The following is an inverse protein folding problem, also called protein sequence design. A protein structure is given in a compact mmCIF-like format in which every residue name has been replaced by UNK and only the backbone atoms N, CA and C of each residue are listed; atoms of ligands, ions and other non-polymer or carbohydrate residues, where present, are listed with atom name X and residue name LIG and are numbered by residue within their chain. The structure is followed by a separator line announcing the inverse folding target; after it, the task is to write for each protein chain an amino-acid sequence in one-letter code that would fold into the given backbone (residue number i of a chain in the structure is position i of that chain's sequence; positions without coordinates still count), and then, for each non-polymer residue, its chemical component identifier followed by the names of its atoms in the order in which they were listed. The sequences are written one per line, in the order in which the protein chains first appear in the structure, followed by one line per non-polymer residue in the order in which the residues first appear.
data_IF_130175930127
#
_entry.id   IF_130175930127
#
_cell.length_a   1.000
_cell.length_b   1.000
_cell.length_c   1.000
_cell.angle_alpha   90.00
_cell.angle_beta   90.00
_cell.angle_gamma   90.00
#
_symmetry.space_group_name_H-M   'P 1'
#
loop_
_entity.id
_entity.type
_entity.pdbx_description
1 polymer ?
#
# COMPACT_ATOMS: atom_id res chain seq x y z
N UNK A 1 -63.49 44.08 30.16
CA UNK A 1 -63.16 43.07 29.67
C UNK A 1 -61.59 42.85 29.69
N UNK A 2 -61.00 41.62 30.54
CA UNK A 2 -59.27 42.00 30.62
C UNK A 2 -58.69 41.20 29.31
N UNK A 3 -57.52 41.23 28.91
CA UNK A 3 -56.50 40.79 27.62
C UNK A 3 -56.02 39.82 28.41
N UNK A 4 -55.55 38.52 28.22
CA UNK A 4 -54.16 37.96 28.28
C UNK A 4 -53.85 37.51 27.03
N UNK A 5 -52.19 38.23 27.68
CA UNK A 5 -51.20 38.18 26.41
C UNK A 5 -50.64 36.93 26.80
N UNK A 6 -50.65 35.47 26.07
CA UNK A 6 -49.66 34.61 25.94
C UNK A 6 -48.05 34.69 25.58
N UNK A 7 -47.13 35.13 25.50
CA UNK A 7 -45.60 34.97 25.43
C UNK A 7 -45.53 33.37 24.91
N UNK A 8 -45.20 33.41 23.83
CA UNK A 8 -44.50 31.95 23.63
C UNK A 8 -43.22 32.05 23.28
N UNK A 9 -42.38 31.09 24.18
CA UNK A 9 -40.80 31.04 24.65
C UNK A 9 -40.40 30.11 23.36
N UNK A 10 -39.90 29.90 22.47
CA UNK A 10 -39.02 29.16 21.35
C UNK A 10 -38.00 28.72 21.95
N UNK A 11 -37.94 27.70 22.32
CA UNK A 11 -36.73 26.98 23.06
C UNK A 11 -35.77 26.54 21.61
N UNK A 12 -35.14 26.73 21.28
CA UNK A 12 -34.07 26.14 19.58
C UNK A 12 -33.29 25.31 20.50
N UNK A 13 -33.27 23.48 19.88
CA UNK A 13 -32.60 22.70 20.49
C UNK A 13 -31.47 22.41 19.49
N UNK A 14 -29.86 23.14 19.64
CA UNK A 14 -28.73 22.62 19.19
C UNK A 14 -28.51 21.49 19.06
N UNK A 15 -28.70 20.38 18.08
CA UNK A 15 -28.38 19.24 17.72
C UNK A 15 -26.59 19.16 17.79
N UNK A 16 -25.43 18.77 18.57
CA UNK A 16 -24.30 18.74 18.23
C UNK A 16 -24.22 17.88 16.89
N UNK A 17 -23.73 18.27 15.80
CA UNK A 17 -23.84 17.34 14.42
C UNK A 17 -22.05 16.81 14.75
N UNK A 18 -22.24 14.88 14.86
CA UNK A 18 -21.13 14.76 15.02
C UNK A 18 -20.44 14.19 13.57
N UNK A 19 -19.42 14.70 13.60
CA UNK A 19 -18.56 15.19 12.41
C UNK A 19 -17.62 13.51 12.27
N UNK A 20 -18.34 12.79 10.98
CA UNK A 20 -17.36 11.75 10.84
C UNK A 20 -15.89 12.09 10.20
N UNK A 21 -15.50 11.78 10.94
CA UNK A 21 -13.63 11.66 10.58
C UNK A 21 -13.36 10.98 9.79
N UNK A 22 -13.84 11.32 8.42
CA UNK A 22 -12.55 10.03 7.27
C UNK A 22 -11.78 9.07 8.18
N UNK A 23 -12.12 7.67 8.28
CA UNK A 23 -10.81 7.01 8.16
C UNK A 23 -10.15 6.67 7.36
N UNK A 24 -9.22 7.69 6.68
CA UNK A 24 -8.31 7.32 5.70
C UNK A 24 -7.19 6.38 6.70
N UNK A 25 -6.82 5.12 6.07
CA UNK A 25 -5.44 4.33 7.09
C UNK A 25 -4.54 5.10 6.84
N UNK A 26 -3.90 5.69 7.67
CA UNK A 26 -2.82 6.38 8.04
C UNK A 26 -1.31 5.42 7.29
N UNK A 27 -0.54 5.75 6.06
CA UNK A 27 0.28 4.86 5.71
C UNK A 27 1.37 5.97 7.04
N UNK A 28 2.01 5.41 7.33
CA UNK A 28 3.67 5.96 8.17
C UNK A 28 4.76 6.07 7.47
N UNK A 29 5.06 5.41 6.60
CA UNK A 29 6.18 5.01 5.72
C UNK A 29 6.17 5.78 4.31
N UNK A 30 7.55 6.23 3.75
CA UNK A 30 7.99 7.01 2.37
C UNK A 30 6.97 6.87 1.81
N UNK A 31 6.58 8.03 0.60
CA UNK A 31 5.74 7.36 -0.11
C UNK A 31 6.58 8.61 -1.40
N UNK A 32 6.71 8.05 -2.69
CA UNK A 32 6.82 8.89 -3.97
C UNK A 32 6.60 8.42 -5.24
N UNK A 33 6.29 9.91 -6.02
CA UNK A 33 5.78 9.78 -7.03
C UNK A 33 5.86 10.58 -7.86
N UNK A 34 6.11 9.84 -9.70
CA UNK A 34 6.97 10.29 -10.66
C UNK A 34 5.56 10.76 -11.21
N UNK A 35 6.47 11.09 -12.28
CA UNK A 35 5.41 11.94 -14.06
C UNK A 35 5.62 10.54 -14.73
N UNK A 36 4.39 10.41 -15.40
CA UNK A 36 4.38 9.31 -16.78
C UNK A 36 4.82 9.79 -17.96
N UNK A 37 6.23 9.19 -18.12
CA UNK A 37 6.66 9.38 -19.35
C UNK A 37 6.71 8.43 -20.65
N UNK A 38 6.74 9.05 -21.57
CA UNK A 38 6.59 8.47 -23.36
C UNK A 38 7.80 7.92 -23.70
N UNK A 39 8.85 8.43 -23.37
CA UNK A 39 10.05 7.92 -24.11
C UNK A 39 10.65 6.70 -23.73
N UNK A 40 11.49 6.56 -24.57
CA UNK A 40 11.89 5.32 -25.55
C UNK A 40 13.39 4.70 -24.96
N UNK A 41 14.09 5.22 -24.72
CA UNK A 41 14.85 5.22 -23.59
C UNK A 41 15.15 4.13 -22.50
N UNK A 42 16.12 3.53 -21.80
CA UNK A 42 15.96 2.98 -20.69
C UNK A 42 15.91 3.53 -19.70
N UNK A 43 15.26 3.71 -18.80
CA UNK A 43 15.02 4.23 -17.19
C UNK A 43 14.82 5.82 -18.03
N UNK A 44 14.84 6.41 -19.04
CA UNK A 44 14.65 7.52 -18.98
C UNK A 44 13.34 8.30 -17.96
N UNK A 45 13.85 9.49 -17.64
CA UNK A 45 13.19 10.12 -16.96
C UNK A 45 12.47 9.64 -15.35
N UNK A 46 13.19 8.46 -14.91
CA UNK A 46 13.19 7.79 -14.09
C UNK A 46 13.64 8.57 -12.86
N UNK A 47 12.97 8.96 -11.71
CA UNK A 47 13.32 8.96 -10.32
C UNK A 47 14.59 7.88 -9.70
N UNK A 48 15.32 8.82 -9.37
CA UNK A 48 16.75 7.81 -8.60
C UNK A 48 16.14 7.87 -7.03
N UNK A 49 16.46 6.57 -6.81
CA UNK A 49 15.79 6.38 -5.16
C UNK A 49 17.51 5.62 -4.68
N UNK A 50 17.68 5.93 -3.94
CA UNK A 50 19.59 5.85 -2.54
C UNK A 50 18.24 5.05 -1.57
N UNK A 51 18.54 3.47 -1.41
CA UNK A 51 18.30 3.19 -0.25
C UNK A 51 19.42 1.99 0.16
N UNK A 52 19.06 1.45 1.27
CA UNK A 52 20.05 0.42 2.17
C UNK A 52 19.10 -0.35 2.65
N UNK A 53 19.68 -1.74 2.61
CA UNK A 53 18.68 -3.09 3.27
C UNK A 53 20.13 -2.87 4.67
N UNK A 54 19.72 -3.33 5.84
CA UNK A 54 20.41 -3.25 6.85
C UNK A 54 19.89 -4.96 7.76
N UNK A 55 20.82 -5.79 7.96
CA UNK A 55 20.43 -6.83 9.35
C UNK A 55 21.02 -6.34 10.40
N UNK A 56 20.44 -6.35 11.50
CA UNK A 56 21.40 -6.45 12.72
C UNK A 56 21.96 -7.11 13.16
N UNK A 57 22.58 -7.01 14.23
CA UNK A 57 23.71 -8.06 15.27
C UNK A 57 23.07 -9.08 15.51
N UNK A 58 21.84 -8.98 16.03
CA UNK A 58 20.68 -10.19 16.10
C UNK A 58 20.28 -10.83 15.27
N UNK A 59 20.80 -10.75 13.95
CA UNK A 59 19.87 -10.97 12.74
C UNK A 59 18.49 -10.58 11.91
N UNK A 60 17.82 -9.57 12.88
CA UNK A 60 17.13 -8.91 12.23
C UNK A 60 17.14 -8.29 11.20
N UNK A 61 15.82 -8.77 9.68
CA UNK A 61 16.07 -8.43 8.83
C UNK A 61 15.42 -6.80 8.43
N UNK A 62 15.71 -5.77 8.53
CA UNK A 62 15.01 -4.72 8.29
C UNK A 62 14.85 -3.84 6.82
N UNK A 63 13.90 -4.67 5.73
CA UNK A 63 14.01 -4.49 5.00
C UNK A 63 13.70 -3.09 3.85
N UNK A 64 14.13 -2.38 3.02
CA UNK A 64 13.69 -1.07 2.02
C UNK A 64 12.24 -1.28 2.18
N UNK A 65 11.50 -0.68 2.34
CA UNK A 65 10.26 -0.23 2.19
C UNK A 65 9.78 1.17 1.73
N UNK A 66 9.30 1.41 0.42
CA UNK A 66 8.63 2.54 0.00
C UNK A 66 7.18 2.41 -0.97
N UNK A 67 6.69 3.27 -0.71
CA UNK A 67 5.36 3.59 -1.38
C UNK A 67 5.45 4.14 -2.67
N UNK A 68 5.26 3.43 -3.54
CA UNK A 68 5.38 4.24 -4.81
C UNK A 68 3.89 4.06 -5.71
N UNK A 69 3.67 5.11 -6.38
CA UNK A 69 2.27 5.57 -6.88
C UNK A 69 2.22 4.77 -8.57
N UNK A 70 0.89 4.22 -8.63
CA UNK A 70 0.71 4.32 -10.18
C UNK A 70 -1.16 4.94 -10.33
N UNK A 71 -1.44 5.13 -11.71
CA UNK A 71 -2.71 5.29 -12.32
C UNK A 71 -3.14 4.00 -12.65
N UNK A 72 -2.75 3.01 -12.40
CA UNK A 72 -3.23 1.74 -12.05
C UNK A 72 -3.36 0.81 -13.96
N UNK A 73 -3.14 1.84 -14.90
CA UNK A 73 -3.30 1.30 -16.22
C UNK A 73 -1.82 1.94 -16.86
N UNK A 74 -0.71 1.61 -16.80
CA UNK A 74 0.06 2.32 -16.81
C UNK A 74 1.42 0.97 -16.76
N UNK A 75 2.69 0.90 -16.79
CA UNK A 75 3.87 0.23 -16.93
C UNK A 75 4.81 0.88 -15.64
N UNK A 76 4.57 0.46 -14.84
CA UNK A 76 5.87 0.71 -13.38
C UNK A 76 7.06 -0.13 -13.76
N UNK A 77 8.21 0.33 -13.43
CA UNK A 77 9.74 -0.33 -13.81
C UNK A 77 10.47 0.74 -12.40
N UNK A 78 10.66 -0.85 -11.57
CA UNK A 78 11.67 -0.48 -10.79
C UNK A 78 12.94 -1.63 -10.98
N UNK A 79 13.76 -0.91 -11.25
CA UNK A 79 15.21 -1.28 -11.68
C UNK A 79 16.29 -1.07 -10.71
N UNK A 80 16.46 -1.90 -9.96
CA UNK A 80 17.91 -1.82 -9.31
C UNK A 80 19.07 -1.46 -10.20
N UNK A 81 19.96 -0.59 -9.88
CA UNK A 81 21.12 -0.24 -11.10
C UNK A 81 22.12 -0.91 -10.42
N UNK A 82 22.49 -0.66 -9.65
CA UNK A 82 24.05 -0.67 -8.63
C UNK A 82 23.49 -1.41 -7.06
N UNK A 83 24.38 -2.06 -6.58
CA UNK A 83 23.89 -2.75 -5.38
C UNK A 83 24.89 -3.41 -4.71
N UNK A 84 25.16 -3.62 -3.51
CA UNK A 84 26.92 -4.16 -2.85
C UNK A 84 26.29 -6.16 -2.76
N UNK A 85 25.06 -6.46 -2.37
CA UNK A 85 24.97 -7.53 -2.64
C UNK A 85 23.53 -8.34 -3.00
N UNK A 86 23.44 -9.33 -3.41
CA UNK A 86 22.07 -10.45 -4.21
C UNK A 86 20.81 -9.52 -3.43
N UNK A 87 20.12 -9.25 -4.49
CA UNK A 87 18.78 -8.70 -3.96
C UNK A 87 17.71 -9.05 -4.91
N UNK A 88 16.70 -8.79 -3.80
CA UNK A 88 15.29 -9.24 -4.44
C UNK A 88 14.04 -7.88 -4.48
N UNK A 89 13.33 -7.84 -5.39
CA UNK A 89 12.42 -6.67 -5.07
C UNK A 89 11.04 -7.42 -5.10
N UNK A 90 9.84 -7.08 -4.22
CA UNK A 90 8.51 -7.18 -4.31
C UNK A 90 7.72 -6.16 -4.40
N UNK A 91 7.03 -6.20 -5.16
CA UNK A 91 5.96 -4.99 -5.58
C UNK A 91 4.37 -5.34 -5.17
N UNK A 92 3.63 -5.02 -4.67
CA UNK A 92 1.92 -5.37 -4.20
C UNK A 92 1.13 -4.34 -4.37
N UNK A 93 0.19 -4.48 -6.03
CA UNK A 93 -0.48 -3.97 -5.68
C UNK A 93 -1.59 -3.80 -4.51
N UNK A 94 -2.28 -2.41 -4.47
CA UNK A 94 -3.83 -2.43 -3.71
C UNK A 94 -4.90 -3.49 -4.05
N UNK A 95 -5.00 -3.79 -4.95
CA UNK A 95 -5.93 -5.05 -5.30
C UNK A 95 -5.23 -6.33 -5.22
N UNK A 96 -4.10 -6.78 -4.22
CA UNK A 96 -3.76 -7.91 -4.02
C UNK A 96 -2.51 -8.77 -5.09
N UNK A 97 -2.77 -8.18 -6.14
CA UNK A 97 -1.87 -8.87 -7.60
C UNK A 97 -0.01 -8.24 -6.68
N UNK A 98 0.59 -9.27 -7.00
CA UNK A 98 2.36 -9.21 -6.30
C UNK A 98 3.17 -9.60 -7.91
N UNK A 99 4.01 -8.50 -7.83
CA UNK A 99 5.26 -8.97 -8.81
C UNK A 99 7.03 -9.09 -7.74
N UNK A 100 7.24 -10.22 -8.45
CA UNK A 100 8.47 -10.50 -7.36
C UNK A 100 9.71 -11.05 -8.41
N UNK A 101 10.56 -10.26 -8.74
CA UNK A 101 11.95 -10.53 -9.06
C UNK A 101 13.44 -10.32 -8.61
N UNK A 102 14.44 -11.16 -8.80
CA UNK A 102 15.52 -10.82 -8.25
C UNK A 102 16.88 -10.89 -8.91
N UNK A 103 16.99 -11.21 -10.49
CA UNK A 103 17.28 -10.92 -11.11
C UNK A 103 17.20 -10.48 -13.10
N UNK A 104 16.33 -10.26 -13.45
CA UNK A 104 15.64 -9.85 -14.05
C UNK A 104 16.44 -8.09 -14.76
N UNK A 105 17.01 -7.63 -13.82
CA UNK A 105 18.17 -6.70 -14.41
C UNK A 105 19.97 -6.87 -14.18
N UNK A 106 19.67 -8.49 -14.33
CA UNK A 106 20.70 -8.76 -14.70
C UNK A 106 22.19 -8.78 -13.67
N UNK A 107 23.14 -9.48 -13.45
CA UNK A 107 24.16 -9.57 -12.40
C UNK A 107 23.65 -9.20 -11.29
N UNK A 108 22.13 -10.11 -10.67
CA UNK A 108 22.08 -10.31 -9.65
C UNK A 108 21.11 -9.06 -8.75
N UNK A 109 20.73 -8.41 -10.10
CA UNK A 109 19.86 -7.35 -10.14
C UNK A 109 18.80 -7.12 -10.23
N UNK A 110 17.26 -7.01 -8.96
CA UNK A 110 16.08 -7.24 -9.26
C UNK A 110 15.65 -6.03 -10.26
N UNK A 111 14.56 -6.38 -10.76
CA UNK A 111 14.36 -5.45 -12.14
C UNK A 111 12.18 -6.15 -11.80
N UNK A 112 11.14 -5.04 -11.62
CA UNK A 112 10.34 -5.60 -11.69
C UNK A 112 9.76 -4.41 -13.07
N UNK A 113 9.17 -5.08 -13.60
CA UNK A 113 8.63 -4.58 -14.96
C UNK A 113 6.78 -4.97 -14.69
N UNK A 114 5.78 -4.14 -13.66
CA UNK A 114 4.87 -4.36 -13.31
C UNK A 114 4.02 -3.54 -14.96
N UNK A 115 2.90 -3.79 -15.50
CA UNK A 115 1.75 -3.64 -15.88
C UNK A 115 0.93 -3.37 -14.89
N UNK A 116 0.76 -2.24 -13.99
CA UNK A 116 -0.40 -2.16 -13.03
C UNK A 116 -1.06 -1.96 -12.99
N UNK A 117 -2.37 -2.35 -12.13
CA UNK A 117 -3.69 -2.85 -12.53
C UNK A 117 -5.07 -1.99 -11.65
N UNK A 118 -4.82 -1.25 -10.72
CA UNK A 118 -5.49 -0.12 -10.07
C UNK A 118 -4.76 1.08 -9.28
N UNK A 119 -5.38 1.87 -9.96
CA UNK A 119 -4.77 3.38 -9.13
C UNK A 119 -4.29 3.29 -7.55
N UNK A 120 -2.99 3.99 -7.80
CA UNK A 120 -2.95 3.77 -5.70
C UNK A 120 -1.75 3.94 -5.69
N UNK A 121 -1.62 3.29 -4.24
CA UNK A 121 -0.26 3.14 -3.78
C UNK A 121 0.31 1.93 -3.53
N UNK A 122 1.55 1.02 -4.46
CA UNK A 122 1.79 -0.15 -4.90
C UNK A 122 3.24 -0.14 -3.34
N UNK A 123 3.22 -1.10 -2.60
CA UNK A 123 4.32 -1.46 -1.46
C UNK A 123 5.14 -1.64 -1.89
N UNK A 124 6.22 -1.00 -2.16
CA UNK A 124 7.65 -1.78 -2.62
C UNK A 124 8.72 -2.11 -1.26
N UNK A 125 8.66 -3.20 -1.19
CA UNK A 125 10.09 -3.95 -0.66
C UNK A 125 11.50 -4.99 -1.49
N UNK A 126 12.29 -3.77 -0.76
CA UNK A 126 13.50 -4.34 -1.81
C UNK A 126 14.55 -4.80 -0.47
N UNK A 127 14.83 -6.69 -0.58
CA UNK A 127 15.52 -7.19 0.64
C UNK A 127 16.24 -7.77 0.16
N UNK A 128 17.77 -9.04 0.44
CA UNK A 128 18.30 -9.87 0.19
C UNK A 128 17.72 -10.82 -0.12
N UNK A 129 18.44 -11.02 -1.21
CA UNK A 129 18.04 -12.70 -2.00
C UNK A 129 18.56 -13.55 -0.96
N UNK A 130 18.05 -14.67 -0.46
CA UNK A 130 18.77 -16.06 0.47
C UNK A 130 20.43 -15.74 0.97
N UNK A 131 20.24 -16.39 2.18
CA UNK A 131 21.40 -16.18 2.74
C UNK A 131 22.13 -15.49 4.03
N UNK A 132 23.41 -15.25 3.95
CA UNK A 132 23.95 -14.71 5.63
C UNK A 132 23.26 -13.30 5.64
N UNK A 133 23.47 -12.51 7.02
CA UNK A 133 23.22 -11.23 7.25
C UNK A 133 24.27 -10.54 6.68
N UNK A 134 23.68 -9.55 5.83
CA UNK A 134 24.47 -8.38 4.95
C UNK A 134 23.84 -6.80 5.23
N UNK A 135 24.69 -6.07 5.08
CA UNK A 135 24.16 -4.44 5.00
C UNK A 135 24.39 -4.29 3.75
N UNK A 136 23.79 -4.01 2.82
CA UNK A 136 23.85 -3.33 1.15
C UNK A 136 23.37 -1.97 0.92
N UNK A 137 23.71 -0.90 0.09
CA UNK A 137 23.34 0.19 -0.30
C UNK A 137 23.10 -0.24 -1.80
N UNK A 138 22.11 0.57 -2.01
CA UNK A 138 21.66 0.32 -3.77
C UNK A 138 21.11 1.43 -4.12
N UNK A 139 21.05 1.44 -5.61
CA UNK A 139 19.84 2.73 -6.65
C UNK A 139 19.10 2.16 -7.17
N UNK A 140 17.98 2.44 -6.86
CA UNK A 140 16.90 2.35 -7.90
C UNK A 140 15.77 2.89 -8.36
N UNK A 141 15.82 2.98 -9.65
CA UNK A 141 15.15 3.86 -10.67
C UNK A 141 13.90 3.70 -10.93
N UNK A 142 12.70 4.48 -10.65
CA UNK A 142 11.58 4.50 -10.64
C UNK A 142 10.68 5.20 -12.05
N UNK A 143 10.58 4.03 -12.63
CA UNK A 143 10.20 4.98 -13.80
C UNK A 143 8.61 4.50 -14.00
N UNK A 144 7.64 5.61 -14.47
CA UNK A 144 6.09 5.69 -14.88
C UNK A 144 6.17 5.56 -16.55
N UNK A 145 5.65 4.86 -17.46
CA UNK A 145 5.17 4.91 -18.54
C UNK A 145 3.99 4.65 -19.03
N UNK A 146 3.83 4.73 -20.10
CA UNK A 146 2.55 3.90 -20.65
C UNK A 146 2.35 2.45 -20.90
N UNK A 147 1.57 1.89 -21.23
CA UNK A 147 1.05 0.52 -21.24
C UNK A 147 1.76 0.17 -22.61
N UNK A 148 2.66 -0.69 -22.93
CA UNK A 148 3.34 -1.18 -24.07
C UNK A 148 4.45 -0.62 -24.76
N UNK A 149 5.37 0.43 -23.63
CA UNK A 149 6.68 1.26 -23.70
C UNK A 149 7.53 -0.29 -23.74
N UNK A 150 8.36 0.47 -24.36
CA UNK A 150 9.55 -0.31 -24.41
C UNK A 150 10.34 -0.67 -23.29
N UNK A 151 10.32 0.08 -21.94
CA UNK A 151 10.80 0.06 -20.80
C UNK A 151 10.51 -1.04 -19.93
N UNK A 152 8.98 -1.57 -20.96
CA UNK A 152 8.30 -2.47 -19.96
C UNK A 152 7.64 -3.73 -20.97
N UNK A 153 9.43 -3.77 -22.04
CA UNK A 153 9.06 -5.61 -22.89
C UNK A 153 9.61 -6.58 -21.57
N UNK A 154 8.65 -7.10 -22.25
CA UNK A 154 8.41 -8.26 -21.60
C UNK A 154 8.40 -8.73 -19.87
N UNK A 155 6.98 -7.69 -19.83
CA UNK A 155 6.74 -7.43 -18.14
C UNK A 155 7.01 -8.63 -17.12
N UNK A 156 7.53 -8.07 -15.81
CA UNK A 156 7.16 -9.00 -14.99
C UNK A 156 5.48 -9.91 -14.97
N UNK A 157 5.93 -11.00 -14.97
CA UNK A 157 4.05 -11.91 -14.43
C UNK A 157 4.11 -11.69 -13.18
N UNK A 158 2.68 -11.52 -12.66
CA UNK A 158 2.32 -10.99 -11.50
C UNK A 158 1.90 -12.80 -10.70
N UNK A 159 2.01 -12.81 -9.50
CA UNK A 159 1.46 -13.66 -8.56
C UNK A 159 0.25 -13.22 -8.34
N UNK A 160 -0.72 -13.63 -8.52
CA UNK A 160 -2.21 -13.54 -7.68
C UNK A 160 -2.14 -14.52 -6.99
N UNK A 161 -2.24 -13.26 -5.80
CA UNK A 161 -3.02 -13.93 -4.55
C UNK A 161 -3.75 -15.03 -4.92
N UNK A 162 -4.23 -16.41 -4.07
CA UNK A 162 -5.05 -17.03 -4.02
C UNK A 162 -6.25 -16.14 -3.71
N UNK A 163 -7.59 -16.58 -4.54
CA UNK A 163 -9.10 -15.94 -4.05
C UNK A 163 -8.91 -16.10 -2.69
N UNK A 164 -9.48 -14.62 -2.03
CA UNK A 164 -9.94 -14.60 -1.00
C UNK A 164 -11.03 -15.54 -0.93
N UNK A 165 -11.33 -17.27 -0.36
CA UNK A 165 -11.93 -17.21 0.51
C UNK A 165 -12.79 -16.40 1.36
N UNK A 166 -14.11 -15.48 1.23
CA UNK A 166 -14.92 -14.69 1.72
C UNK A 166 -15.05 -15.19 3.22
N UNK A 167 -13.98 -15.16 4.08
CA UNK A 167 -14.06 -14.92 5.39
C UNK A 167 -14.85 -13.63 5.89
N UNK A 168 -16.25 -13.56 5.77
CA UNK A 168 -17.16 -12.61 6.24
C UNK A 168 -16.41 -12.22 7.67
N UNK A 169 -16.26 -11.07 8.04
CA UNK A 169 -15.98 -10.89 9.70
C UNK A 169 -17.33 -10.68 9.82
N UNK A 170 -17.34 -11.53 10.99
CA UNK A 170 -19.15 -11.43 11.14
C UNK A 170 -18.95 -10.27 12.58
N UNK A 171 -19.55 -9.73 11.94
CA UNK A 171 -20.32 -8.52 12.42
C UNK A 171 -21.68 -8.98 13.44
N UNK A 172 -21.53 -9.44 14.71
CA UNK A 172 -22.78 -9.56 15.78
C UNK A 172 -21.99 -9.13 17.04
N UNK A 173 -22.31 -7.72 17.10
CA UNK A 173 -22.52 -7.63 18.61
C UNK A 173 -23.37 -8.21 19.03
N UNK A 174 -23.20 -9.18 19.77
CA UNK A 174 -24.02 -9.49 21.01
C UNK A 174 -24.39 -8.62 21.62
N UNK A 175 -25.62 -7.86 21.36
CA UNK A 175 -26.62 -7.06 22.54
C UNK A 175 -26.92 -8.27 23.71
N UNK A 176 -26.36 -8.73 24.66
CA UNK A 176 -26.58 -9.72 25.66
C UNK A 176 -27.92 -9.57 26.12
N UNK A 177 -28.73 -9.69 26.14
CA UNK A 177 -30.20 -9.60 26.85
C UNK A 177 -30.50 -9.90 28.04
N UNK A 178 -30.34 -8.53 29.00
CA UNK A 178 -29.78 -8.57 30.39
C UNK A 178 -30.83 -10.00 31.20
N UNK A 179 -30.49 -11.01 31.66
CA UNK A 179 -30.82 -12.16 32.64
C UNK A 179 -32.44 -11.15 33.21
N UNK A 180 -33.59 -12.50 32.75
CA UNK A 180 -35.13 -11.83 32.87
C UNK A 180 -35.27 -12.51 34.41
N UNK A 181 -35.59 -11.60 35.77
CA UNK A 181 -35.69 -12.22 36.54
C UNK A 181 -37.01 -13.25 37.12
N UNK A 182 -36.57 -14.61 37.24
CA UNK A 182 -37.72 -15.15 37.54
C UNK A 182 -39.15 -15.23 38.63
N UNK A 183 -40.02 -15.03 38.47
CA UNK A 183 -41.06 -15.08 38.93
C UNK A 183 -40.85 -15.94 40.66
N UNK A 184 -41.19 -15.30 42.05
CA UNK A 184 -41.36 -15.89 42.96
C UNK A 184 -42.46 -16.77 43.29
N UNK A 185 -42.29 -17.73 43.59
CA UNK A 185 -43.79 -18.57 43.91
C UNK A 185 -43.60 -19.33 44.74
N UNK A 186 -43.90 -19.42 46.34
CA UNK A 186 -44.12 -20.18 47.87
C UNK A 186 -42.98 -20.79 48.22
#
# INVERSE_FOLDING_TARGET
MKKIVRTTKILLWSTPILGLASLNPAWAGPAVFDSSNTCTTLNCSASIINGTYVTSSNNNVDPFILQVFSTGSECVRLAVTSQGTDLEAVLVSPSGAVWKDDDGGGSLRPLIKANTDVRGWYTLQIARYNGTAANADFTLNYGRYPSGNVNCSAPTTPLTAFSQQSIIKPSTESIGTPPREGPNSR
#
